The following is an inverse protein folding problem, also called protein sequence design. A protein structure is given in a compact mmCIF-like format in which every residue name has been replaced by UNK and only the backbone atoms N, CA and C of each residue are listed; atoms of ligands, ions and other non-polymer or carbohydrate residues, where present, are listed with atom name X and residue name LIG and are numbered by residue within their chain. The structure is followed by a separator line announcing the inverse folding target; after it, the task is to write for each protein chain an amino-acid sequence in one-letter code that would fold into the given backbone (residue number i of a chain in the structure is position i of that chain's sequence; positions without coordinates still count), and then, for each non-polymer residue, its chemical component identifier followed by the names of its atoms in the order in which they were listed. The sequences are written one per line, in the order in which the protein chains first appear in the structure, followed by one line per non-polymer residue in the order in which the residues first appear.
data_IF_731662341414
#
_entry.id   IF_731662341414
#
_cell.length_a   1.000
_cell.length_b   1.000
_cell.length_c   1.000
_cell.angle_alpha   90.00
_cell.angle_beta   90.00
_cell.angle_gamma   90.00
#
_symmetry.space_group_name_H-M   'P 1'
#
loop_
_entity.id
_entity.type
_entity.pdbx_description
1 polymer ?
#
# COMPACT_ATOMS: atom_id res chain seq x y z
N UNK A 1 3.10 11.11 -4.27
CA UNK A 1 2.06 9.92 -3.00
C UNK A 1 0.25 10.88 -2.58
N UNK A 2 -0.32 9.98 -2.69
CA UNK A 2 -1.70 10.24 -2.71
C UNK A 2 -2.79 9.29 -1.43
N UNK A 3 -3.44 10.25 -0.72
CA UNK A 3 -4.25 9.71 0.07
C UNK A 3 -5.73 9.02 -0.56
N UNK A 4 -6.07 8.12 -0.14
CA UNK A 4 -7.56 8.01 -0.69
C UNK A 4 -8.77 7.49 0.56
N UNK A 5 -9.83 7.75 0.10
CA UNK A 5 -10.82 7.46 1.12
C UNK A 5 -11.60 6.75 0.72
N UNK A 6 -11.74 6.98 -0.33
CA UNK A 6 -13.42 6.12 -0.95
C UNK A 6 -13.37 4.64 -1.71
N UNK A 7 -14.23 4.02 -1.90
CA UNK A 7 -14.04 3.00 -2.57
C UNK A 7 -13.94 2.91 -4.09
N UNK A 8 -14.54 4.01 -4.97
CA UNK A 8 -14.67 4.40 -6.11
C UNK A 8 -13.20 4.62 -6.44
N UNK A 9 -11.97 5.32 -5.50
CA UNK A 9 -10.60 5.37 -5.48
C UNK A 9 -10.31 4.13 -5.53
N UNK A 10 -10.45 3.29 -5.33
CA UNK A 10 -9.60 1.75 -4.69
C UNK A 10 -10.27 1.08 -6.25
N UNK A 11 -11.41 1.24 -6.55
CA UNK A 11 -11.15 0.71 -7.63
C UNK A 11 -10.57 0.62 -8.96
N UNK A 12 -10.38 2.52 -9.17
CA UNK A 12 -9.73 3.20 -10.07
C UNK A 12 -8.47 3.05 -9.44
N UNK A 13 -7.83 2.15 -8.70
CA UNK A 13 -6.47 1.77 -8.60
C UNK A 13 -6.21 0.62 -8.68
N UNK A 14 -7.18 -0.08 -8.59
CA UNK A 14 -7.38 -1.85 -8.86
C UNK A 14 -7.47 -2.19 -10.65
N UNK A 15 -8.31 -1.01 -11.00
CA UNK A 15 -7.95 -0.53 -12.72
C UNK A 15 -6.59 -0.36 -13.05
N UNK A 16 -6.19 0.92 -12.13
CA UNK A 16 -4.98 1.21 -12.72
C UNK A 16 -3.52 0.54 -12.74
N UNK A 17 -3.68 -0.72 -11.54
CA UNK A 17 -2.62 -1.28 -11.38
C UNK A 17 -2.65 -2.11 -12.72
N UNK A 18 -3.23 -2.81 -13.76
CA UNK A 18 -3.13 -3.01 -14.99
C UNK A 18 -2.64 -2.74 -15.79
N UNK A 19 -2.90 -1.21 -15.63
CA UNK A 19 -1.31 -0.28 -16.69
C UNK A 19 -0.35 0.08 -16.36
N UNK A 20 -0.11 -0.09 -15.00
CA UNK A 20 0.85 0.35 -14.12
C UNK A 20 1.31 -0.36 -12.57
N UNK A 21 2.32 -0.86 -11.99
CA UNK A 21 2.25 -1.70 -10.81
C UNK A 21 1.79 -0.57 -9.47
N UNK A 22 1.20 -0.40 -8.77
CA UNK A 22 1.47 0.66 -7.54
C UNK A 22 1.43 -0.06 -6.55
N UNK A 23 2.03 0.87 -5.50
CA UNK A 23 2.07 0.86 -3.99
C UNK A 23 0.94 1.27 -2.93
N UNK A 24 0.32 0.29 -2.46
CA UNK A 24 -0.55 0.94 -1.17
C UNK A 24 -0.15 0.85 -0.12
N UNK A 25 -0.59 2.01 0.59
CA UNK A 25 0.08 1.88 2.06
C UNK A 25 -1.09 1.88 2.93
N UNK A 26 -1.77 0.98 4.12
CA UNK A 26 -2.62 1.26 5.16
C UNK A 26 -1.76 1.91 6.45
N UNK A 27 -1.79 2.94 6.46
CA UNK A 27 -1.44 3.63 7.66
C UNK A 27 -1.96 3.90 9.02
N UNK A 28 -1.88 3.43 9.99
CA UNK A 28 -2.52 4.25 11.70
C UNK A 28 -1.35 5.11 12.01
N UNK A 29 -2.15 6.43 12.00
CA UNK A 29 -1.63 7.66 12.19
C UNK A 29 -1.31 7.82 13.62
N UNK A 30 -1.51 6.96 14.52
CA UNK A 30 -1.47 6.50 16.07
C UNK A 30 -0.08 5.68 16.59
N UNK A 31 -0.12 4.89 15.92
CA UNK A 31 1.16 4.25 15.90
C UNK A 31 2.41 4.06 15.97
N UNK A 32 3.51 4.60 16.56
CA UNK A 32 5.03 4.51 16.44
C UNK A 32 5.88 4.06 15.18
N UNK A 33 5.31 2.16 15.44
CA UNK A 33 5.81 1.88 14.37
C UNK A 33 5.00 1.90 12.98
N UNK A 34 3.51 2.13 12.35
CA UNK A 34 3.24 2.12 11.65
C UNK A 34 3.86 4.22 11.31
N UNK A 35 3.99 4.85 11.95
CA UNK A 35 4.75 5.54 11.64
C UNK A 35 6.09 5.77 11.10
N UNK A 36 7.13 4.87 11.44
CA UNK A 36 7.97 4.72 11.23
C UNK A 36 8.94 4.01 9.47
N UNK A 37 7.43 3.12 9.88
CA UNK A 37 6.97 2.40 8.10
C UNK A 37 6.66 3.28 7.25
N UNK A 38 5.79 4.24 7.05
CA UNK A 38 5.26 5.38 6.71
C UNK A 38 6.49 6.42 6.16
N UNK A 39 7.35 7.12 7.15
CA UNK A 39 8.17 7.04 6.54
C UNK A 39 9.32 6.90 5.75
N UNK A 40 9.72 5.61 5.98
CA UNK A 40 10.22 4.73 4.81
C UNK A 40 9.41 4.71 3.21
N UNK A 41 8.67 4.32 3.72
CA UNK A 41 7.68 4.30 2.34
C UNK A 41 7.71 5.61 1.59
N UNK A 42 7.51 6.88 2.38
CA UNK A 42 8.02 7.98 2.06
C UNK A 42 9.16 8.12 1.08
N UNK A 43 10.29 7.85 1.77
CA UNK A 43 11.84 7.87 0.90
C UNK A 43 12.36 7.25 0.19
N UNK A 44 11.55 5.70 -0.21
CA UNK A 44 11.35 5.16 -1.36
C UNK A 44 11.60 5.86 -2.59
N UNK A 45 12.21 6.21 -3.69
CA UNK A 45 12.43 6.67 -4.77
C UNK A 45 11.91 5.91 -5.72
N UNK A 46 10.98 5.99 -6.71
CA UNK A 46 10.58 5.51 -7.59
C UNK A 46 9.57 5.95 -8.41
N UNK A 47 9.15 5.75 -9.62
CA UNK A 47 8.41 6.16 -10.99
C UNK A 47 6.96 5.57 -10.51
N UNK A 48 7.29 4.44 -9.94
CA UNK A 48 5.63 3.98 -8.93
C UNK A 48 4.90 5.13 -8.66
N UNK A 49 3.09 4.84 -9.06
CA UNK A 49 2.13 5.53 -8.12
C UNK A 49 2.29 5.27 -7.05
N UNK A 50 2.40 6.17 -6.02
CA UNK A 50 2.59 5.87 -4.00
C UNK A 50 0.96 6.59 -3.51
N UNK A 51 0.19 5.46 -2.81
CA UNK A 51 -1.28 5.29 -2.36
C UNK A 51 -0.96 4.98 -1.01
N UNK A 52 -1.96 5.80 -0.19
CA UNK A 52 -2.21 5.16 1.30
C UNK A 52 -3.79 5.83 1.88
N UNK A 53 -3.77 5.02 2.84
CA UNK A 53 -4.74 5.38 3.19
C UNK A 53 -5.07 5.45 5.12
N UNK A 54 -5.14 6.55 5.70
CA UNK A 54 -5.45 6.38 7.18
C UNK A 54 -6.59 5.66 7.96
N UNK A 55 -5.92 4.47 8.54
CA UNK A 55 -7.19 3.65 8.64
C UNK A 55 -8.04 4.15 9.92
N UNK A 56 -7.68 4.96 10.35
CA UNK A 56 -8.83 5.86 11.62
C UNK A 56 -9.82 6.47 11.03
N UNK A 57 -9.39 6.87 9.88
CA UNK A 57 -10.04 7.94 8.71
C UNK A 57 -11.17 7.31 8.18
N UNK A 58 -10.40 6.19 7.22
CA UNK A 58 -10.87 5.76 6.44
C UNK A 58 -11.40 4.28 6.83
N UNK A 59 -11.89 3.34 7.95
CA UNK A 59 -12.12 1.69 8.07
C UNK A 59 -13.05 1.29 7.33
N UNK A 60 -14.39 2.21 6.45
CA UNK A 60 -14.91 0.91 5.69
C UNK A 60 -14.10 0.79 4.67
N UNK A 61 -13.38 1.47 4.02
CA UNK A 61 -12.38 1.64 2.95
C UNK A 61 -11.54 0.38 2.77
N UNK A 62 -10.78 0.59 4.24
CA UNK A 62 -9.84 -0.62 5.24
C UNK A 62 -10.31 -1.80 5.00
N UNK A 63 -11.48 -2.39 5.50
CA UNK A 63 -12.30 -3.55 5.23
C UNK A 63 -12.85 -3.93 3.66
N UNK A 64 -13.13 -2.62 2.88
CA UNK A 64 -13.15 -2.72 1.32
C UNK A 64 -11.65 -3.91 0.87
N UNK A 65 -10.98 -2.98 1.48
CA UNK A 65 -9.86 -3.44 0.63
C UNK A 65 -9.00 -5.07 1.14
N UNK A 66 -9.71 -5.22 2.55
CA UNK A 66 -9.28 -6.62 2.87
C UNK A 66 -10.34 -7.67 2.36
N UNK A 67 -11.36 -7.39 2.37
CA UNK A 67 -12.67 -8.01 1.61
C UNK A 67 -11.77 -8.31 -0.02
N UNK A 68 -11.99 -7.68 -0.78
CA UNK A 68 -11.58 -7.57 -1.88
C UNK A 68 -10.10 -8.53 -2.51
N UNK A 69 -9.35 -7.93 -1.47
CA UNK A 69 -7.54 -8.85 -1.93
C UNK A 69 -7.67 -10.01 -0.86
N UNK A 70 -8.54 -10.69 0.26
CA UNK A 70 -8.92 -11.60 0.83
C UNK A 70 -7.40 -12.06 1.65
N UNK A 71 -6.93 -10.39 1.69
CA UNK A 71 -5.67 -10.52 2.75
C UNK A 71 -6.07 -9.82 4.53
N UNK A 72 -6.11 -10.42 5.24
CA UNK A 72 -6.06 -10.03 6.42
C UNK A 72 -5.72 -8.47 6.81
N UNK A 73 -6.17 -7.51 7.55
CA UNK A 73 -6.36 -6.42 7.91
C UNK A 73 -4.77 -6.11 8.83
N UNK A 74 -3.84 -5.59 8.39
CA UNK A 74 -3.18 -5.28 9.08
C UNK A 74 -2.15 -3.61 9.37
N UNK A 75 -1.55 -3.23 10.48
CA UNK A 75 -1.19 -2.11 10.17
C UNK A 75 0.39 -1.79 11.21
N UNK A 76 0.88 -1.32 10.58
CA UNK A 76 0.91 -0.55 9.31
C UNK A 76 1.17 -1.88 8.08
N UNK A 77 0.39 -1.75 7.18
CA UNK A 77 0.67 -3.20 6.17
C UNK A 77 1.01 -2.08 4.64
N UNK A 78 1.86 -2.73 3.75
CA UNK A 78 1.70 -1.89 2.41
C UNK A 78 1.93 -3.09 1.26
N UNK A 79 1.10 -3.09 0.32
CA UNK A 79 1.03 -3.83 -0.79
C UNK A 79 1.98 -3.15 -2.18
N UNK A 80 2.25 -4.05 -3.11
CA UNK A 80 2.52 -3.78 -4.15
C UNK A 80 1.72 -4.28 -5.34
N UNK A 81 0.57 -4.09 -6.07
CA UNK A 81 -0.21 -4.25 -6.22
C UNK A 81 0.22 -4.49 -8.76
N UNK A 82 -0.02 -4.98 -9.08
CA UNK A 82 -0.10 -5.34 -10.27
C UNK A 82 -0.75 -6.31 -11.40
N UNK A 83 -1.42 -5.55 -12.35
CA UNK A 83 -2.38 -6.73 -12.58
C UNK A 83 -3.83 -7.23 -12.29
N UNK A 84 -4.32 -6.07 -11.67
CA UNK A 84 -5.17 -6.34 -10.45
C UNK A 84 -4.77 -7.14 -8.89
N UNK A 85 -3.37 -7.60 -8.76
CA UNK A 85 -3.28 -8.76 -7.68
C UNK A 85 -2.02 -7.97 -7.14
N UNK A 86 -2.03 -8.56 -5.92
CA UNK A 86 -1.47 -8.38 -4.81
C UNK A 86 0.10 -9.22 -5.35
N UNK A 87 1.28 -8.53 -5.40
CA UNK A 87 2.74 -9.60 -5.92
C UNK A 87 3.08 -9.54 -4.97
N UNK A 88 3.56 -8.59 -4.19
CA UNK A 88 4.20 -8.34 -2.73
C UNK A 88 3.25 -7.75 -1.64
N UNK A 89 3.73 -7.96 -0.48
CA UNK A 89 3.04 -7.01 1.08
C UNK A 89 4.35 -7.07 1.65
N UNK A 90 4.39 -6.22 2.98
CA UNK A 90 5.05 -6.46 3.61
C UNK A 90 4.40 -5.62 4.84
N UNK A 91 4.65 -5.73 6.52
CA UNK A 91 3.74 -5.12 7.48
C UNK A 91 5.06 -5.18 8.66
N UNK A 92 4.54 -4.20 9.47
CA UNK A 92 5.88 -3.58 10.85
C UNK A 92 6.65 -3.14 10.22
N UNK A 93 7.56 -4.48 11.07
CA UNK A 93 8.88 -3.91 10.85
C UNK A 93 9.54 -4.29 9.63
N UNK A 94 8.94 -5.06 8.63
CA UNK A 94 9.12 -5.46 7.65
C UNK A 94 9.32 -4.64 6.75
N UNK A 95 8.51 -3.46 6.41
CA UNK A 95 8.32 -2.22 5.64
C UNK A 95 9.51 -1.71 5.98
N UNK A 96 10.63 -1.45 5.09
CA UNK A 96 12.04 -0.70 5.20
C UNK A 96 12.20 -0.64 3.52
N UNK A 97 12.93 0.67 3.30
CA UNK A 97 13.17 0.97 1.87
C UNK A 97 13.63 0.09 1.32
N UNK A 98 15.13 -0.92 1.27
CA UNK A 98 15.59 -1.71 1.06
C UNK A 98 14.27 -3.24 0.29
N UNK A 99 14.20 -3.22 1.41
CA UNK A 99 12.09 -4.51 0.98
C UNK A 99 11.50 -4.08 -0.05
N UNK A 100 11.49 -2.77 0.01
CA UNK A 100 10.51 -1.87 -1.18
C UNK A 100 11.13 -1.69 -2.13
N UNK A 101 12.38 -1.41 -2.39
CA UNK A 101 13.15 -1.19 -3.59
C UNK A 101 13.46 -2.48 -4.31
N UNK A 102 13.67 -3.26 -3.64
CA UNK A 102 13.79 -5.02 -3.61
C UNK A 102 12.68 -5.41 -4.38
N UNK A 103 11.76 -5.57 -3.88
CA UNK A 103 10.38 -5.92 -4.03
C UNK A 103 9.84 -5.00 -5.69
N UNK A 104 9.88 -3.65 -5.63
CA UNK A 104 10.25 -3.09 -6.83
C UNK A 104 10.83 -3.49 -8.20
N UNK A 105 12.00 -4.02 -7.98
CA UNK A 105 13.03 -4.61 -8.52
C UNK A 105 12.43 -5.91 -9.06
N UNK A 106 12.35 -6.68 -8.63
CA UNK A 106 11.94 -8.13 -8.57
C UNK A 106 10.53 -8.11 -9.39
N UNK A 107 9.70 -7.21 -9.30
CA UNK A 107 8.21 -7.61 -9.76
C UNK A 107 7.34 -6.56 -11.14
N UNK A 108 8.78 -5.27 -11.08
CA UNK A 108 8.65 -4.05 -12.10
C UNK A 108 9.13 -3.92 -13.25
N UNK A 109 10.73 -4.87 -13.04
CA UNK A 109 11.91 -4.44 -13.80
C UNK A 109 11.38 -5.12 -14.80
#
# INVERSE_FOLDING_TARGET
MHEIFTTEQWEDLLDQSNEVPILLMKHSSTCPISLAAFDAFQRVETDLPKYYLIVQKSRPLSREIEGDLQIRHESPQLFLMKNGNVVWQATHYSIREPAITHAIQEHYA
#
